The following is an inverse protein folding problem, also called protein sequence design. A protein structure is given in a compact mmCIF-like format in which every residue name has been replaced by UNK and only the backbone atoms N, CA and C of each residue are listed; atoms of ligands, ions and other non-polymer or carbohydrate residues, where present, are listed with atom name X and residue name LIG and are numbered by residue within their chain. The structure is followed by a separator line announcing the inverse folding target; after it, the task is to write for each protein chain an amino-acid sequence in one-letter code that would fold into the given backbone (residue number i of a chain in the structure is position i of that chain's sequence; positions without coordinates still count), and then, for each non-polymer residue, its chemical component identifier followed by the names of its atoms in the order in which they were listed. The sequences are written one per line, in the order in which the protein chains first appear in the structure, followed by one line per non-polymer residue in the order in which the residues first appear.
data_IF_308170818384
#
_entry.id   IF_308170818384
#
_cell.length_a   1.000
_cell.length_b   1.000
_cell.length_c   1.000
_cell.angle_alpha   90.00
_cell.angle_beta   90.00
_cell.angle_gamma   90.00
#
_symmetry.space_group_name_H-M   'P 1'
#
loop_
_entity.id
_entity.type
_entity.pdbx_description
1 polymer ?
#
# COMPACT_ATOMS: atom_id res chain seq x y z
N UNK A 1 -14.20 15.06 -26.72
CA UNK A 1 -13.33 13.72 -27.27
C UNK A 1 -11.69 14.66 -27.71
N UNK A 2 -10.80 14.16 -26.90
CA UNK A 2 -9.49 14.97 -27.74
C UNK A 2 -8.76 13.95 -28.78
N UNK A 3 -7.95 14.74 -29.82
CA UNK A 3 -7.49 14.23 -30.97
C UNK A 3 -6.25 13.47 -29.80
N UNK A 4 -5.81 12.39 -30.84
CA UNK A 4 -4.67 11.28 -30.58
C UNK A 4 -3.12 12.67 -30.45
N UNK A 5 -3.41 13.54 -30.89
CA UNK A 5 -2.30 14.54 -31.06
C UNK A 5 -2.27 15.70 -29.66
N UNK A 6 -3.77 16.19 -29.54
CA UNK A 6 -3.84 16.43 -28.43
C UNK A 6 -3.16 15.80 -26.99
N UNK A 7 -3.44 14.93 -26.91
CA UNK A 7 -2.93 13.73 -25.83
C UNK A 7 -1.91 13.44 -25.73
N UNK A 8 -1.06 13.40 -26.84
CA UNK A 8 0.48 13.41 -26.94
C UNK A 8 1.36 14.71 -26.65
N UNK A 9 0.72 15.98 -26.66
CA UNK A 9 1.19 17.17 -26.11
C UNK A 9 0.81 17.47 -24.78
N UNK A 10 -0.63 16.65 -24.10
CA UNK A 10 -0.79 16.45 -22.63
C UNK A 10 0.40 15.68 -21.99
N UNK A 11 0.52 14.61 -22.26
CA UNK A 11 1.39 13.46 -21.90
C UNK A 11 2.88 14.08 -21.62
N UNK A 12 3.26 14.96 -23.12
CA UNK A 12 4.83 15.99 -22.89
C UNK A 12 4.94 16.99 -21.86
N UNK A 13 3.58 17.44 -21.61
CA UNK A 13 3.52 18.80 -20.58
C UNK A 13 3.56 17.87 -18.98
N UNK A 14 2.87 16.84 -19.21
CA UNK A 14 2.57 16.19 -17.55
C UNK A 14 4.27 15.41 -17.29
N UNK A 15 4.26 15.25 -18.54
CA UNK A 15 5.97 14.27 -18.37
C UNK A 15 7.15 15.20 -18.02
N UNK A 16 6.93 16.61 -18.36
CA UNK A 16 8.08 17.60 -17.69
C UNK A 16 7.73 18.14 -16.50
N UNK A 17 6.69 17.62 -16.09
CA UNK A 17 6.30 18.38 -14.60
C UNK A 17 6.50 16.97 -13.40
N UNK A 18 5.84 16.27 -13.87
CA UNK A 18 6.43 15.19 -13.28
C UNK A 18 7.76 14.75 -13.06
N UNK A 19 8.54 14.85 -13.94
CA UNK A 19 10.13 15.11 -13.74
C UNK A 19 10.85 13.64 -14.71
N UNK A 20 9.53 13.02 -15.62
CA UNK A 20 9.81 11.51 -15.37
C UNK A 20 8.67 11.46 -16.97
N UNK A 21 9.34 10.65 -18.06
CA UNK A 21 8.91 10.06 -19.52
C UNK A 21 7.68 9.63 -19.35
N UNK A 22 7.22 9.93 -19.49
CA UNK A 22 5.41 9.38 -20.04
C UNK A 22 5.35 8.54 -21.08
N UNK A 23 4.87 7.22 -21.36
CA UNK A 23 4.30 6.31 -22.70
C UNK A 23 3.75 7.48 -23.44
N UNK A 24 4.01 7.43 -24.63
CA UNK A 24 3.72 8.39 -25.83
C UNK A 24 2.89 7.26 -26.57
N UNK A 25 2.96 5.88 -26.77
CA UNK A 25 2.69 5.04 -27.56
C UNK A 25 1.52 4.26 -27.36
N UNK A 26 0.43 4.11 -28.20
CA UNK A 26 -0.90 3.61 -27.87
C UNK A 26 -2.08 4.18 -28.52
N UNK A 27 -3.03 3.17 -28.33
CA UNK A 27 -4.49 3.82 -29.08
C UNK A 27 -4.95 5.38 -28.42
N UNK A 28 -5.59 6.08 -28.43
CA UNK A 28 -6.79 7.33 -27.78
C UNK A 28 -7.22 6.85 -26.09
N UNK A 29 -7.47 5.94 -26.60
CA UNK A 29 -7.83 4.99 -24.66
C UNK A 29 -6.86 5.37 -23.93
N UNK A 30 -5.97 4.11 -24.10
CA UNK A 30 -4.65 4.22 -23.52
C UNK A 30 -3.96 5.83 -23.09
N UNK A 31 -3.99 6.92 -24.30
CA UNK A 31 -3.70 7.72 -23.87
C UNK A 31 -4.19 8.78 -22.90
N UNK A 32 -5.81 8.81 -22.74
CA UNK A 32 -6.82 8.83 -22.10
C UNK A 32 -5.97 8.68 -20.88
N UNK A 33 -5.97 7.07 -20.57
CA UNK A 33 -5.71 6.65 -19.20
C UNK A 33 -4.46 7.11 -18.77
N UNK A 34 -3.18 7.57 -19.71
CA UNK A 34 -2.35 7.77 -19.23
C UNK A 34 -2.05 9.12 -18.73
N UNK A 35 -2.80 10.04 -19.38
CA UNK A 35 -3.22 11.51 -19.07
C UNK A 35 -3.83 11.64 -17.49
N UNK A 36 -5.08 10.69 -17.49
CA UNK A 36 -5.69 11.23 -16.32
C UNK A 36 -5.18 10.50 -15.02
N UNK A 37 -4.21 9.10 -15.25
CA UNK A 37 -2.94 8.64 -14.57
C UNK A 37 -2.58 9.86 -13.88
N UNK A 38 -1.35 10.56 -14.43
CA UNK A 38 -0.48 11.36 -14.54
C UNK A 38 -1.15 12.84 -14.10
N UNK A 39 -2.29 12.94 -14.67
CA UNK A 39 -2.99 14.27 -13.81
C UNK A 39 -3.03 14.49 -12.31
N UNK A 40 -3.71 12.80 -12.09
CA UNK A 40 -4.36 12.77 -10.56
C UNK A 40 -3.33 12.94 -9.99
N UNK A 41 -1.70 12.19 -9.94
CA UNK A 41 -0.57 11.99 -9.66
C UNK A 41 -0.18 13.72 -8.93
N UNK A 42 -0.37 14.70 -10.30
CA UNK A 42 -0.14 16.02 -10.15
C UNK A 42 -0.83 16.49 -9.19
N UNK A 43 -1.66 16.45 -9.08
CA UNK A 43 -2.87 16.64 -7.82
C UNK A 43 -2.22 16.39 -6.61
N UNK A 44 -2.75 15.15 -6.44
CA UNK A 44 -1.74 15.14 -5.15
C UNK A 44 -0.61 15.57 -4.36
N UNK A 45 0.92 15.25 -6.08
CA UNK A 45 1.67 16.39 -5.17
C UNK A 45 1.54 17.84 -5.14
N UNK A 46 0.87 18.23 -6.04
CA UNK A 46 0.51 20.19 -5.24
C UNK A 46 0.05 20.18 -4.37
N UNK A 47 -0.98 18.80 -3.70
CA UNK A 47 -1.58 19.08 -2.37
C UNK A 47 -0.53 18.51 -1.25
N UNK A 48 0.61 18.12 -1.76
CA UNK A 48 1.11 18.30 -0.26
C UNK A 48 2.40 19.12 -0.60
N UNK A 49 2.38 19.77 -2.01
CA UNK A 49 3.37 21.34 -1.93
C UNK A 49 3.04 22.56 -1.04
N UNK A 50 1.26 22.45 -0.58
CA UNK A 50 0.50 23.41 -0.26
C UNK A 50 0.67 23.45 1.17
N UNK A 51 0.93 22.10 1.99
CA UNK A 51 0.78 21.88 3.46
C UNK A 51 2.41 22.61 3.94
N UNK A 52 2.47 24.05 4.03
CA UNK A 52 3.71 24.74 4.64
C UNK A 52 2.98 25.67 6.02
N UNK A 53 2.72 25.60 6.67
CA UNK A 53 2.24 26.23 8.21
C UNK A 53 1.14 25.91 8.51
N UNK A 54 1.50 25.16 9.76
CA UNK A 54 1.71 26.19 11.18
C UNK A 54 2.63 25.18 12.18
N UNK A 55 3.50 25.32 12.19
CA UNK A 55 4.66 24.58 13.40
C UNK A 55 5.09 25.55 13.95
N UNK A 56 4.31 26.69 15.00
CA UNK A 56 4.53 27.31 16.10
C UNK A 56 3.85 27.57 17.25
N UNK A 57 4.23 26.88 18.51
CA UNK A 57 4.13 27.65 19.67
C UNK A 57 5.00 26.19 20.23
N UNK A 58 5.89 26.33 20.99
CA UNK A 58 6.67 25.47 22.38
C UNK A 58 6.18 26.20 23.03
N UNK A 59 5.66 25.84 24.10
CA UNK A 59 5.23 25.79 25.49
C UNK A 59 5.57 24.80 26.68
N UNK A 60 6.90 24.95 26.36
CA UNK A 60 7.92 24.47 27.98
C UNK A 60 6.91 25.33 29.32
N UNK A 61 6.20 24.24 29.68
CA UNK A 61 5.52 24.43 31.56
C UNK A 61 6.68 23.09 32.35
N UNK A 62 7.79 23.32 32.09
CA UNK A 62 7.90 22.50 33.36
C UNK A 62 7.39 22.04 34.75
N UNK A 63 6.51 21.66 35.48
CA UNK A 63 5.92 21.41 36.87
C UNK A 63 6.67 20.57 37.83
N UNK A 64 7.54 20.02 38.30
CA UNK A 64 8.23 19.22 39.32
C UNK A 64 7.29 18.21 40.59
N UNK A 65 7.62 16.73 40.27
CA UNK A 65 6.63 16.34 41.39
C UNK A 65 6.55 15.05 41.59
N UNK A 66 7.92 14.59 41.83
CA UNK A 66 8.01 13.69 43.12
C UNK A 66 6.75 12.37 43.44
N UNK A 67 7.34 11.25 42.77
CA UNK A 67 6.43 9.93 43.10
C UNK A 67 6.96 8.49 42.40
N UNK A 68 8.49 8.15 42.93
CA UNK A 68 9.07 6.83 42.84
C UNK A 68 8.14 5.36 43.09
N UNK A 69 7.56 5.08 42.06
CA UNK A 69 7.33 3.64 41.91
C UNK A 69 7.13 3.13 40.11
N UNK A 70 8.53 2.04 40.41
CA UNK A 70 8.85 1.14 39.57
C UNK A 70 7.55 -0.20 39.99
N UNK A 71 7.50 -0.39 38.98
CA UNK A 71 6.74 -1.61 38.87
C UNK A 71 7.44 -1.68 37.54
N UNK A 72 8.18 -2.62 37.47
CA UNK A 72 8.44 -4.29 36.39
C UNK A 72 7.92 -3.86 35.31
N UNK A 73 8.59 -4.47 34.67
CA UNK A 73 9.02 -4.33 33.25
C UNK A 73 7.89 -5.24 32.44
N UNK A 74 6.53 -4.49 32.26
CA UNK A 74 5.18 -5.47 31.54
C UNK A 74 5.00 -5.43 30.11
N UNK A 75 5.91 -6.59 29.93
CA UNK A 75 5.26 -6.55 28.22
C UNK A 75 4.23 -5.18 27.76
N UNK A 76 4.08 -4.20 27.01
CA UNK A 76 2.90 -4.30 26.37
C UNK A 76 3.52 -2.79 25.66
N UNK A 77 4.24 -3.32 24.68
CA UNK A 77 4.01 -2.47 23.34
C UNK A 77 3.05 -2.10 22.79
N UNK A 78 2.29 -1.44 23.17
CA UNK A 78 1.02 -0.84 22.62
C UNK A 78 1.30 -0.07 21.16
N UNK A 79 2.19 -0.62 20.40
CA UNK A 79 2.05 0.25 19.40
C UNK A 79 0.91 -0.64 18.25
N UNK A 80 0.05 0.20 18.47
CA UNK A 80 -1.03 0.14 17.21
C UNK A 80 -0.67 -0.11 15.72
N UNK A 81 0.34 -1.28 15.71
CA UNK A 81 0.44 -1.33 14.06
C UNK A 81 -0.24 -2.80 14.03
N UNK A 82 -1.57 -2.53 13.36
CA UNK A 82 -2.04 -3.61 12.55
C UNK A 82 -1.07 -4.29 11.40
N UNK A 83 -0.06 -4.83 12.22
CA UNK A 83 0.19 -5.73 11.02
C UNK A 83 -0.80 -6.86 10.72
N UNK A 84 -0.70 -7.06 9.37
CA UNK A 84 -2.17 -8.15 8.79
C UNK A 84 -1.59 -9.29 9.69
N UNK A 85 -2.25 -10.02 10.46
CA UNK A 85 -1.87 -11.70 11.09
C UNK A 85 -1.43 -11.91 9.81
N UNK A 86 0.01 -12.36 9.77
CA UNK A 86 -0.46 -13.57 8.59
C UNK A 86 -0.43 -14.85 8.72
N UNK A 87 -0.94 -16.10 8.29
CA UNK A 87 -0.97 -17.27 8.87
C UNK A 87 -0.40 -18.09 7.79
N UNK A 88 0.53 -19.20 7.88
CA UNK A 88 0.69 -20.11 7.50
C UNK A 88 0.05 -21.27 6.82
N UNK A 89 -0.73 -21.63 5.71
CA UNK A 89 -1.79 -22.42 5.58
C UNK A 89 -0.76 -23.13 4.57
N UNK A 90 -1.59 -24.18 3.88
CA UNK A 90 -1.00 -25.23 3.15
C UNK A 90 -2.05 -25.81 2.14
N UNK A 91 -1.98 -25.25 1.04
CA UNK A 91 -3.36 -25.53 0.04
C UNK A 91 -3.32 -26.99 -0.56
N UNK A 92 -4.93 -27.30 -0.07
CA UNK A 92 -5.35 -28.54 -1.21
C UNK A 92 -5.32 -28.76 -2.26
N UNK A 93 -5.82 -28.00 -2.78
CA UNK A 93 -5.52 -27.60 -4.30
C UNK A 93 -4.47 -26.37 -5.28
N UNK A 94 -4.62 -26.73 -6.39
CA UNK A 94 -4.00 -25.21 -7.38
C UNK A 94 -4.78 -24.17 -7.08
N UNK A 95 -4.37 -23.42 -6.85
CA UNK A 95 -4.64 -22.12 -7.23
C UNK A 95 -4.62 -20.82 -7.16
N UNK A 96 -4.50 -19.62 -8.12
CA UNK A 96 -3.95 -18.33 -8.33
C UNK A 96 -4.49 -18.01 -6.99
N UNK A 97 -3.77 -17.53 -5.80
CA UNK A 97 -3.88 -16.90 -4.43
C UNK A 97 -2.73 -15.81 -4.57
N UNK A 98 -3.08 -14.58 -3.35
CA UNK A 98 -1.57 -13.79 -2.99
C UNK A 98 -1.53 -14.60 -2.31
N UNK A 99 0.34 -14.15 -1.88
CA UNK A 99 0.74 -15.07 -0.92
C UNK A 99 2.10 -14.25 -0.22
N UNK A 100 2.36 -13.42 0.94
CA UNK A 100 3.72 -13.48 1.39
C UNK A 100 5.23 -13.90 0.64
N UNK A 101 6.25 -13.73 -0.06
CA UNK A 101 6.94 -14.34 0.13
C UNK A 101 7.91 -13.24 0.52
N UNK A 102 8.98 -13.82 1.79
CA UNK A 102 9.67 -12.68 1.82
C UNK A 102 8.78 -10.99 2.45
N UNK A 103 8.46 -11.19 2.44
CA UNK A 103 7.56 -10.48 3.32
C UNK A 103 6.84 -9.12 2.24
N UNK A 104 7.13 -9.77 0.96
CA UNK A 104 6.38 -9.24 -0.16
C UNK A 104 4.95 -9.80 -0.81
N UNK A 105 3.82 -9.19 -0.96
CA UNK A 105 2.75 -9.92 -1.55
C UNK A 105 2.49 -9.93 -3.06
N UNK A 106 2.60 -11.41 -3.45
CA UNK A 106 2.84 -11.87 -4.66
C UNK A 106 1.36 -12.52 -5.07
N UNK A 107 0.95 -12.28 -6.37
CA UNK A 107 0.35 -13.12 -7.02
C UNK A 107 0.77 -14.47 -7.51
N UNK A 108 0.50 -15.82 -7.45
CA UNK A 108 0.86 -16.55 -7.92
C UNK A 108 0.07 -17.87 -7.80
N UNK A 109 0.32 -18.25 -8.90
CA UNK A 109 -0.28 -20.27 -9.27
C UNK A 109 0.20 -20.99 -8.44
N UNK A 110 -0.32 -21.34 -6.79
CA UNK A 110 0.57 -22.08 -6.30
C UNK A 110 -0.17 -23.37 -6.41
N UNK A 111 0.90 -24.08 -6.55
CA UNK A 111 0.35 -26.13 -6.69
C UNK A 111 -0.32 -26.52 -5.47
N UNK A 112 -1.20 -27.51 -5.34
CA UNK A 112 -1.96 -27.88 -4.35
C UNK A 112 -0.43 -28.69 -3.42
N UNK A 113 -0.40 -28.71 -1.66
CA UNK A 113 0.52 -29.34 -1.04
C UNK A 113 1.62 -28.34 -0.40
N UNK A 114 1.64 -27.24 -1.49
CA UNK A 114 2.57 -26.15 -0.69
C UNK A 114 1.65 -25.30 0.58
N UNK A 115 3.06 -25.51 0.98
CA UNK A 115 2.64 -23.91 2.40
C UNK A 115 2.96 -22.40 1.62
N UNK A 116 1.86 -21.98 1.95
CA UNK A 116 2.06 -20.17 1.85
C UNK A 116 1.46 -19.40 2.97
N UNK A 117 1.90 -18.15 2.93
CA UNK A 117 1.67 -17.11 4.37
C UNK A 117 0.89 -16.22 3.59
N UNK A 118 0.02 -16.08 4.03
CA UNK A 118 -1.50 -15.08 4.03
C UNK A 118 -1.78 -14.57 4.84
N UNK A 119 -2.91 -13.19 4.40
CA UNK A 119 -3.37 -12.95 5.65
C UNK A 119 -4.59 -13.35 6.31
N UNK A 120 -4.64 -12.95 7.81
CA UNK A 120 -5.45 -13.70 8.77
C UNK A 120 -7.57 -13.93 8.14
N UNK A 121 -7.42 -12.51 7.03
CA UNK A 121 -8.89 -12.61 6.67
C UNK A 121 -8.88 -13.50 5.81
N UNK A 122 -7.69 -13.88 4.43
CA UNK A 122 -7.81 -14.40 3.40
C UNK A 122 -7.74 -15.90 4.02
N UNK A 123 -6.85 -16.20 5.39
CA UNK A 123 -7.34 -17.26 5.16
C UNK A 123 -8.39 -18.20 5.87
N UNK A 124 -9.20 -17.28 6.57
CA UNK A 124 -10.39 -17.73 6.75
C UNK A 124 -11.81 -17.72 5.70
N UNK A 125 -11.52 -17.10 4.39
CA UNK A 125 -11.85 -17.75 3.44
C UNK A 125 -11.47 -18.79 2.93
N UNK A 126 -10.39 -19.14 2.49
CA UNK A 126 -9.50 -20.31 1.86
C UNK A 126 -9.99 -21.53 2.46
N UNK A 127 -10.09 -21.27 4.24
CA UNK A 127 -11.19 -22.53 5.03
C UNK A 127 -11.69 -23.01 4.53
N UNK A 128 -13.41 -21.21 4.46
CA UNK A 128 -14.41 -21.57 4.12
C UNK A 128 -14.80 -22.33 3.21
N UNK A 129 -13.77 -21.93 2.26
CA UNK A 129 -13.64 -22.47 0.46
C UNK A 129 -13.28 -24.28 0.30
N UNK A 130 -12.80 -24.84 1.32
CA UNK A 130 -12.24 -25.90 1.52
C UNK A 130 -11.06 -25.85 0.92
N UNK A 131 -10.35 -24.88 0.35
CA UNK A 131 -9.22 -24.59 -0.42
C UNK A 131 -7.63 -24.98 0.34
N UNK A 132 -7.61 -24.79 1.65
CA UNK A 132 -6.41 -24.65 2.86
C UNK A 132 -7.01 -26.07 3.87
N UNK A 133 -5.92 -26.77 3.87
CA UNK A 133 -5.48 -27.50 5.03
C UNK A 133 -5.62 -26.13 6.12
N UNK A 134 -6.45 -26.03 7.15
CA UNK A 134 -5.91 -25.36 8.38
C UNK A 134 -5.48 -26.30 9.36
N UNK A 135 -4.16 -25.10 9.72
CA UNK A 135 -3.07 -25.87 10.65
C UNK A 135 -3.16 -25.03 12.00
#
# INVERSE_FOLDING_TARGET
MSTKTELLARIDDLSAQLGRELPRSGTIAELESIVAGAESELDILNEQSGDESDADTNASASDDGDGAEQPSIASTTSQPELSPATRRVRLRNTLDVYHYVNGRRVREIVAAGREIVVDSPEVADLIAADHVYAL
#
